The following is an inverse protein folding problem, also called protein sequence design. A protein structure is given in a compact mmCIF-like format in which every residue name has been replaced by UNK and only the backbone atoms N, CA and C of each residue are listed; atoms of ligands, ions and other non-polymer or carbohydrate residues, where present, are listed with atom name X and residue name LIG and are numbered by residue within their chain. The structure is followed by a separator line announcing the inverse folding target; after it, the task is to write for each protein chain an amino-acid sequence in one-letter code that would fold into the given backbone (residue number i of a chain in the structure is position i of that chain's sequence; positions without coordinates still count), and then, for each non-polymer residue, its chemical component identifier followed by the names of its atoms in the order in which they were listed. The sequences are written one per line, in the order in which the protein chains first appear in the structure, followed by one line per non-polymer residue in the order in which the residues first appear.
data_IF_238364935059
#
_entry.id   IF_238364935059
#
_cell.length_a   1.000
_cell.length_b   1.000
_cell.length_c   1.000
_cell.angle_alpha   90.00
_cell.angle_beta   90.00
_cell.angle_gamma   90.00
#
_symmetry.space_group_name_H-M   'P 1'
#
loop_
_entity.id
_entity.type
_entity.pdbx_description
1 polymer ?
#
# COMPACT_ATOMS: atom_id res chain seq x y z
N UNK A 1 10.21 -2.31 -23.24
CA UNK A 1 9.12 -3.36 -23.58
C UNK A 1 7.75 -3.11 -24.75
N UNK A 2 7.47 -2.28 -25.23
CA UNK A 2 6.11 -1.57 -26.05
C UNK A 2 6.96 -2.67 -27.46
N UNK A 3 8.06 -2.42 -28.14
CA UNK A 3 8.72 -3.19 -29.57
C UNK A 3 8.79 -4.47 -29.21
N UNK A 4 8.55 -5.30 -27.97
CA UNK A 4 8.85 -6.71 -27.90
C UNK A 4 7.89 -7.28 -26.92
N UNK A 5 6.61 -6.74 -27.26
CA UNK A 5 5.53 -7.21 -26.36
C UNK A 5 4.05 -7.13 -27.45
N UNK A 6 3.16 -8.31 -27.53
CA UNK A 6 1.65 -8.07 -27.63
C UNK A 6 1.22 -7.86 -26.83
N UNK A 7 0.15 -6.43 -27.05
CA UNK A 7 -0.45 -6.21 -26.08
C UNK A 7 -2.11 -6.39 -26.43
N UNK A 8 -2.78 -6.83 -25.36
CA UNK A 8 -4.18 -7.04 -25.11
C UNK A 8 -5.01 -6.37 -24.52
N UNK A 9 -5.19 -5.17 -24.98
CA UNK A 9 -6.26 -4.19 -23.99
C UNK A 9 -7.48 -4.46 -23.97
N UNK A 10 -7.89 -5.07 -22.63
CA UNK A 10 -9.73 -5.59 -22.57
C UNK A 10 -10.80 -4.41 -22.38
N UNK A 11 -9.53 -2.80 -22.33
CA UNK A 11 -10.34 -2.31 -22.66
C UNK A 11 -11.55 -1.69 -23.75
N UNK A 12 -10.65 -2.04 -24.56
CA UNK A 12 -10.90 -2.05 -26.17
C UNK A 12 -12.39 -2.99 -26.10
N UNK A 13 -13.44 -2.58 -26.49
CA UNK A 13 -14.50 -3.06 -26.61
C UNK A 13 -15.24 -3.86 -27.58
N UNK A 14 -14.41 -3.68 -28.95
CA UNK A 14 -14.41 -5.29 -29.85
C UNK A 14 -13.62 -6.35 -29.33
N UNK A 15 -12.40 -6.39 -28.66
CA UNK A 15 -11.49 -7.17 -28.06
C UNK A 15 -12.14 -8.06 -27.01
N UNK A 16 -12.83 -7.07 -26.25
CA UNK A 16 -13.50 -7.22 -24.92
C UNK A 16 -14.73 -8.70 -25.37
N UNK A 17 -15.54 -8.02 -26.20
CA UNK A 17 -16.79 -9.04 -26.84
C UNK A 17 -16.35 -9.96 -27.34
N UNK A 18 -15.39 -9.91 -28.01
CA UNK A 18 -14.64 -11.15 -28.64
C UNK A 18 -13.89 -11.96 -28.01
N UNK A 19 -13.46 -11.83 -26.89
CA UNK A 19 -12.52 -12.52 -26.26
C UNK A 19 -13.92 -13.63 -25.36
N UNK A 20 -14.78 -12.27 -24.67
CA UNK A 20 -15.33 -12.40 -23.86
C UNK A 20 -16.57 -14.08 -24.43
N UNK A 21 -16.94 -14.03 -25.69
CA UNK A 21 -17.26 -14.57 -26.33
C UNK A 21 -16.92 -16.04 -26.95
N UNK A 22 -15.96 -16.00 -26.78
CA UNK A 22 -14.61 -16.99 -27.43
C UNK A 22 -13.44 -16.44 -27.23
N UNK A 23 -13.15 -17.37 -25.48
CA UNK A 23 -11.84 -16.77 -25.36
C UNK A 23 -10.71 -17.92 -25.79
N UNK A 24 -10.73 -18.85 -26.09
CA UNK A 24 -9.43 -19.69 -26.79
C UNK A 24 -9.51 -18.85 -28.38
N UNK A 25 -10.07 -17.78 -28.98
CA UNK A 25 -9.03 -16.76 -29.68
C UNK A 25 -8.15 -16.25 -29.55
N UNK A 26 -7.53 -16.24 -28.25
CA UNK A 26 -6.56 -15.78 -27.71
C UNK A 26 -5.41 -16.07 -28.25
N UNK A 27 -5.39 -17.35 -28.82
CA UNK A 27 -3.91 -18.15 -28.87
C UNK A 27 -3.50 -17.87 -30.58
N UNK A 28 -5.02 -17.56 -31.22
CA UNK A 28 -5.18 -16.81 -33.05
C UNK A 28 -4.55 -15.74 -32.71
N UNK A 29 -5.13 -14.85 -32.01
CA UNK A 29 -4.48 -13.50 -31.69
C UNK A 29 -2.97 -13.13 -31.18
N UNK A 30 -2.59 -14.08 -30.55
CA UNK A 30 -1.20 -14.02 -30.17
C UNK A 30 -0.40 -14.45 -31.42
N UNK A 31 -1.15 -15.67 -31.90
CA UNK A 31 -0.13 -16.32 -33.18
C UNK A 31 -0.05 -15.12 -34.47
N UNK A 32 -0.73 -14.16 -34.49
CA UNK A 32 -0.76 -13.10 -35.53
C UNK A 32 0.12 -12.25 -35.40
N UNK A 33 0.88 -11.97 -34.24
CA UNK A 33 1.29 -10.67 -33.70
C UNK A 33 2.44 -11.59 -32.95
N UNK A 34 3.31 -12.38 -32.93
CA UNK A 34 4.10 -13.18 -31.94
C UNK A 34 5.21 -12.13 -31.64
N UNK A 35 5.13 -12.23 -30.26
CA UNK A 35 5.95 -11.64 -29.26
C UNK A 35 7.20 -12.47 -28.44
N UNK A 36 7.66 -11.85 -27.69
CA UNK A 36 8.83 -12.62 -26.72
C UNK A 36 7.74 -12.13 -25.15
N UNK A 37 7.16 -11.26 -25.36
CA UNK A 37 6.03 -11.83 -23.92
C UNK A 37 4.64 -10.97 -24.39
N UNK A 38 3.16 -11.79 -24.05
CA UNK A 38 1.84 -11.24 -24.25
C UNK A 38 1.67 -10.24 -23.00
N UNK A 39 1.32 -9.21 -23.04
CA UNK A 39 0.41 -8.44 -22.31
C UNK A 39 -1.07 -8.50 -22.61
N UNK A 40 -1.78 -9.18 -21.32
CA UNK A 40 -3.41 -8.57 -20.76
C UNK A 40 -3.44 -7.52 -19.72
N UNK A 41 -3.92 -6.62 -20.26
CA UNK A 41 -4.42 -5.65 -19.68
C UNK A 41 -5.43 -5.42 -19.12
N UNK A 42 -6.04 -5.73 -17.66
CA UNK A 42 -7.20 -5.16 -17.38
C UNK A 42 -7.85 -7.02 -16.85
N UNK A 43 -6.83 -7.97 -16.99
CA UNK A 43 -7.43 -9.49 -16.50
C UNK A 43 -8.83 -9.65 -16.20
N UNK A 44 -9.01 -9.10 -14.91
CA UNK A 44 -10.06 -9.08 -13.88
C UNK A 44 -11.39 -9.21 -14.93
N UNK A 45 -11.48 -8.61 -15.86
CA UNK A 45 -12.54 -8.14 -17.11
C UNK A 45 -13.22 -9.47 -17.75
N UNK A 46 -12.14 -10.23 -17.73
CA UNK A 46 -12.46 -12.19 -18.71
C UNK A 46 -11.65 -12.59 -17.94
N UNK A 47 -12.10 -13.11 -16.69
CA UNK A 47 -11.45 -13.97 -15.45
C UNK A 47 -11.24 -15.49 -16.69
N UNK A 48 -12.02 -16.06 -17.22
CA UNK A 48 -12.25 -17.09 -18.12
C UNK A 48 -10.85 -17.59 -19.01
N UNK A 49 -9.95 -16.21 -19.73
CA UNK A 49 -8.77 -15.98 -20.07
C UNK A 49 -7.36 -16.73 -19.28
N UNK A 50 -7.81 -16.95 -17.69
CA UNK A 50 -6.74 -17.13 -17.05
C UNK A 50 -6.58 -19.27 -17.88
N UNK A 51 -7.76 -19.91 -18.00
CA UNK A 51 -7.37 -21.23 -18.72
C UNK A 51 -6.98 -20.87 -19.81
N UNK A 52 -7.16 -20.01 -20.54
CA UNK A 52 -6.26 -20.06 -21.76
C UNK A 52 -4.91 -19.78 -21.62
N UNK A 53 -4.67 -18.26 -20.93
CA UNK A 53 -3.31 -18.16 -20.70
C UNK A 53 -2.59 -19.50 -19.54
N UNK A 54 -2.74 -19.99 -18.82
CA UNK A 54 -2.38 -21.56 -18.50
C UNK A 54 -2.61 -22.07 -19.15
N UNK A 55 -3.18 -22.64 -20.02
CA UNK A 55 -2.80 -23.93 -21.29
C UNK A 55 -1.73 -23.09 -22.11
N UNK A 56 -1.58 -21.58 -22.48
CA UNK A 56 -0.57 -21.22 -23.01
C UNK A 56 0.83 -21.47 -23.21
N UNK A 57 1.39 -21.01 -21.52
CA UNK A 57 1.83 -21.23 -20.92
C UNK A 57 2.74 -23.15 -20.61
N UNK A 58 1.89 -23.89 -20.50
CA UNK A 58 2.09 -25.02 -20.59
C UNK A 58 2.41 -25.85 -21.69
N UNK A 59 1.78 -25.64 -23.38
CA UNK A 59 1.83 -26.12 -24.13
C UNK A 59 3.12 -25.40 -25.20
N UNK A 60 2.90 -23.96 -25.19
CA UNK A 60 3.94 -23.11 -25.93
C UNK A 60 4.94 -21.73 -25.72
N UNK A 61 4.75 -22.23 -24.20
CA UNK A 61 5.97 -21.48 -22.87
C UNK A 61 5.41 -20.26 -23.19
N UNK A 62 4.90 -19.68 -23.21
CA UNK A 62 4.95 -17.72 -23.94
C UNK A 62 4.83 -17.47 -22.43
N UNK A 63 5.68 -16.14 -22.69
CA UNK A 63 5.49 -15.24 -20.99
C UNK A 63 4.34 -14.16 -20.95
N UNK A 64 3.52 -14.52 -19.98
CA UNK A 64 2.76 -13.49 -19.43
C UNK A 64 2.83 -12.39 -18.75
N UNK A 65 2.78 -11.08 -19.04
CA UNK A 65 2.52 -9.91 -18.00
C UNK A 65 0.63 -9.65 -18.14
N UNK A 66 -0.01 -10.43 -16.90
CA UNK A 66 -0.92 -9.76 -16.74
C UNK A 66 -1.55 -9.01 -15.16
N UNK A 67 -2.43 -7.45 -16.19
CA UNK A 67 -2.76 -6.46 -15.06
C UNK A 67 -3.71 -6.25 -15.00
N UNK A 68 -4.14 -5.97 -13.35
CA UNK A 68 -5.30 -5.51 -13.24
C UNK A 68 -6.14 -4.96 -11.99
N UNK A 69 -6.62 -3.71 -11.53
CA UNK A 69 -6.74 -3.50 -10.29
C UNK A 69 -7.33 -4.48 -9.11
N UNK A 70 -8.13 -5.18 -9.40
CA UNK A 70 -9.39 -5.97 -8.43
C UNK A 70 -8.18 -7.38 -8.71
N UNK A 71 -7.63 -7.66 -7.15
CA UNK A 71 -6.93 -8.96 -6.78
C UNK A 71 -7.93 -9.77 -6.44
N UNK A 72 -9.26 -9.43 -5.96
CA UNK A 72 -10.34 -9.70 -5.21
C UNK A 72 -11.00 -10.48 -6.54
N UNK A 73 -11.33 -10.15 -7.81
CA UNK A 73 -12.00 -10.54 -8.83
C UNK A 73 -10.96 -11.56 -9.56
N UNK A 74 -9.88 -11.44 -9.70
CA UNK A 74 -8.95 -12.56 -10.36
C UNK A 74 -9.22 -13.86 -9.32
N UNK A 75 -9.00 -13.40 -7.66
CA UNK A 75 -9.30 -14.60 -6.57
C UNK A 75 -10.59 -15.39 -6.44
N UNK A 76 -11.51 -15.45 -7.17
CA UNK A 76 -12.78 -15.40 -7.44
C UNK A 76 -13.36 -16.30 -8.35
N UNK A 77 -12.49 -15.78 -9.41
CA UNK A 77 -12.41 -16.53 -10.64
C UNK A 77 -11.50 -17.39 -10.74
N UNK A 78 -11.11 -18.23 -10.17
CA UNK A 78 -10.85 -19.17 -9.85
C UNK A 78 -8.90 -19.28 -10.15
N UNK A 79 -8.06 -18.25 -9.65
CA UNK A 79 -7.19 -17.98 -10.00
C UNK A 79 -6.44 -18.90 -9.40
N UNK A 80 -6.70 -19.61 -8.93
CA UNK A 80 -6.02 -21.21 -8.21
C UNK A 80 -5.21 -21.66 -9.44
N UNK A 81 -5.40 -21.68 -10.82
CA UNK A 81 -5.21 -22.39 -12.04
C UNK A 81 -3.71 -21.71 -12.61
N UNK A 82 -3.42 -20.86 -11.99
CA UNK A 82 -1.89 -19.95 -12.23
C UNK A 82 -0.97 -20.67 -10.54
N UNK A 83 -0.98 -21.53 -9.83
CA UNK A 83 -0.52 -21.55 -8.56
C UNK A 83 0.63 -22.15 -8.81
N UNK A 84 1.57 -21.50 -8.48
CA UNK A 84 3.12 -21.59 -8.39
C UNK A 84 3.84 -21.46 -9.97
N UNK A 85 3.10 -20.74 -10.78
CA UNK A 85 3.68 -20.44 -12.25
C UNK A 85 3.52 -18.73 -12.16
N UNK A 86 3.15 -18.26 -11.22
CA UNK A 86 3.04 -16.52 -11.26
C UNK A 86 3.38 -16.26 -9.84
N UNK A 87 4.44 -15.14 -10.61
CA UNK A 87 4.82 -13.98 -9.45
C UNK A 87 3.85 -13.00 -9.84
N UNK A 88 3.46 -12.39 -8.27
CA UNK A 88 2.41 -11.48 -7.82
C UNK A 88 3.36 -10.35 -7.83
N UNK A 89 3.43 -9.08 -8.89
CA UNK A 89 3.92 -8.00 -8.57
C UNK A 89 2.78 -6.60 -8.11
N UNK A 90 3.50 -5.74 -7.30
CA UNK A 90 2.56 -4.74 -6.74
C UNK A 90 3.12 -3.19 -6.84
N UNK A 91 2.14 -2.89 -7.84
CA UNK A 91 2.69 -1.09 -7.91
C UNK A 91 2.17 -1.10 -6.75
N UNK A 92 3.16 0.60 -6.56
CA UNK A 92 2.67 1.38 -5.45
C UNK A 92 3.10 2.80 -6.14
N UNK A 93 2.17 3.66 -5.25
CA UNK A 93 2.78 5.20 -5.58
C UNK A 93 3.88 5.51 -5.69
N UNK A 94 4.59 6.38 -6.70
CA UNK A 94 5.90 6.86 -6.76
C UNK A 94 6.81 6.75 -5.23
N UNK A 95 7.57 6.08 -5.36
CA UNK A 95 8.22 6.39 -4.40
C UNK A 95 9.59 7.08 -4.07
N UNK A 96 10.34 7.15 -3.31
CA UNK A 96 11.00 9.05 -3.43
C UNK A 96 12.19 8.66 -4.46
N UNK A 97 12.67 7.63 -4.80
CA UNK A 97 13.71 7.43 -5.63
C UNK A 97 13.07 7.43 -7.32
N UNK A 98 11.82 7.27 -7.47
CA UNK A 98 11.08 7.57 -8.73
C UNK A 98 10.94 9.01 -9.24
N UNK A 99 11.08 9.76 -7.91
CA UNK A 99 10.69 11.21 -8.15
C UNK A 99 11.81 11.90 -8.67
N UNK A 100 11.79 12.78 -9.86
CA UNK A 100 12.54 13.57 -9.78
C UNK A 100 12.36 14.92 -9.10
N UNK A 101 13.48 15.64 -8.74
CA UNK A 101 13.55 16.87 -7.93
C UNK A 101 12.55 16.49 -6.49
N UNK A 102 12.62 15.09 -5.68
CA UNK A 102 12.04 14.57 -4.67
C UNK A 102 11.51 16.02 -3.40
N UNK A 103 10.01 16.61 -3.32
CA UNK A 103 10.31 17.67 -2.63
C UNK A 103 9.18 16.61 -0.88
N UNK A 104 9.94 16.54 0.17
CA UNK A 104 9.21 15.91 0.94
C UNK A 104 7.70 16.36 1.60
N UNK A 105 7.30 17.61 1.75
CA UNK A 105 6.41 18.51 2.20
C UNK A 105 5.20 18.84 0.71
N UNK A 106 6.22 18.79 -0.43
CA UNK A 106 4.84 18.46 -1.59
C UNK A 106 4.52 17.12 -1.53
N UNK A 107 5.36 15.56 -1.42
CA UNK A 107 5.02 14.39 -1.34
C UNK A 107 3.91 14.32 -0.34
N UNK A 108 4.60 14.80 1.36
CA UNK A 108 3.14 14.66 2.49
C UNK A 108 1.83 15.18 2.35
N UNK A 109 1.76 16.57 1.38
CA UNK A 109 0.59 17.12 0.88
C UNK A 109 0.00 16.38 0.10
N UNK A 110 0.57 16.04 -1.14
CA UNK A 110 -0.27 15.63 -2.44
C UNK A 110 -0.29 14.48 -2.97
N UNK A 111 0.94 13.21 -2.09
CA UNK A 111 1.17 11.99 -2.08
C UNK A 111 1.71 11.56 -3.38
N UNK A 112 2.34 10.29 -3.57
CA UNK A 112 3.31 9.74 -4.92
C UNK A 112 2.30 9.51 -6.20
N UNK A 113 1.02 9.40 -6.23
CA UNK A 113 0.18 9.19 -7.47
C UNK A 113 1.05 9.99 -8.54
N UNK A 114 1.33 9.64 -9.89
CA UNK A 114 1.97 10.10 -10.76
C UNK A 114 1.21 11.09 -11.35
N UNK A 115 0.14 10.86 -12.02
CA UNK A 115 -0.38 12.05 -12.55
C UNK A 115 -0.53 13.17 -11.52
N UNK A 116 -0.83 13.09 -10.05
CA UNK A 116 -1.03 13.86 -9.21
C UNK A 116 0.38 15.14 -8.91
N UNK A 117 1.71 14.29 -8.62
CA UNK A 117 2.77 14.79 -8.21
C UNK A 117 3.22 15.52 -9.21
N UNK A 118 3.18 14.70 -10.60
CA UNK A 118 3.91 15.98 -11.58
C UNK A 118 3.20 16.58 -12.38
N UNK A 119 2.36 17.49 -11.73
CA UNK A 119 1.00 17.74 -12.37
C UNK A 119 1.55 19.58 -11.85
N UNK A 120 0.76 20.37 -12.66
CA UNK A 120 1.08 22.19 -12.28
C UNK A 120 -0.29 22.13 -11.37
N UNK A 121 -1.24 21.34 -11.22
CA UNK A 121 -2.67 22.16 -10.18
C UNK A 121 -2.75 20.28 -10.11
N UNK A 122 -2.01 19.78 -8.58
CA UNK A 122 -2.32 18.94 -7.80
C UNK A 122 -3.30 18.28 -7.08
N UNK A 123 -4.00 19.69 -6.27
CA UNK A 123 -5.06 19.65 -6.16
C UNK A 123 -6.76 19.25 -6.70
N UNK A 124 -6.76 19.71 -7.96
CA UNK A 124 -7.87 19.46 -9.12
C UNK A 124 -7.46 17.78 -9.69
N UNK A 125 -6.12 17.15 -9.99
CA UNK A 125 -6.08 15.65 -9.97
C UNK A 125 -6.67 14.73 -8.59
N UNK A 126 -6.02 15.04 -7.75
CA UNK A 126 -6.54 14.48 -6.51
C UNK A 126 -7.96 14.53 -6.22
N UNK A 127 -9.14 15.42 -6.97
CA UNK A 127 -10.27 15.81 -6.00
C UNK A 127 -10.65 14.64 -6.97
N UNK A 128 -10.17 14.88 -8.40
CA UNK A 128 -10.82 14.14 -9.70
C UNK A 128 -10.71 12.64 -9.42
N UNK A 129 -9.27 12.23 -8.77
CA UNK A 129 -9.10 10.76 -8.34
C UNK A 129 -9.98 10.14 -7.59
N UNK A 130 -9.88 10.69 -6.46
CA UNK A 130 -11.04 10.71 -5.35
C UNK A 130 -12.11 10.75 -5.79
N UNK A 131 -13.19 11.86 -5.93
CA UNK A 131 -14.19 11.70 -5.84
C UNK A 131 -15.09 11.21 -7.38
N UNK A 132 -14.24 10.93 -8.28
CA UNK A 132 -14.68 10.55 -9.48
C UNK A 132 -14.21 9.19 -9.43
N UNK A 133 -12.81 8.79 -10.05
CA UNK A 133 -12.14 7.28 -10.23
C UNK A 133 -12.25 6.82 -9.17
N UNK A 134 -12.26 6.86 -8.07
CA UNK A 134 -11.33 5.48 -6.88
C UNK A 134 -13.16 5.11 -6.49
N UNK A 135 -14.38 6.23 -6.25
CA UNK A 135 -15.31 5.56 -5.67
C UNK A 135 -16.46 4.65 -6.76
N UNK A 136 -15.92 5.11 -8.30
CA UNK A 136 -16.85 4.65 -9.20
C UNK A 136 -15.76 3.20 -9.04
N UNK A 137 -14.69 3.17 -9.01
CA UNK A 137 -14.10 1.86 -8.87
C UNK A 137 -14.43 1.12 -7.53
N UNK A 138 -14.73 1.06 -6.60
CA UNK A 138 -15.03 0.76 -5.14
C UNK A 138 -16.38 0.56 -5.63
N UNK A 139 -17.16 1.49 -5.82
CA UNK A 139 -18.62 1.08 -6.77
C UNK A 139 -19.07 -0.49 -7.90
N UNK A 140 -18.14 -0.73 -8.92
CA UNK A 140 -17.96 -1.45 -9.84
C UNK A 140 -17.36 -3.08 -9.26
N UNK A 141 -16.74 -3.05 -8.06
CA UNK A 141 -16.89 -3.90 -7.10
C UNK A 141 -18.01 -4.60 -6.45
N UNK A 142 -19.18 -4.32 -6.78
CA UNK A 142 -20.66 -4.66 -6.44
C UNK A 142 -21.09 -5.09 -4.85
N UNK A 143 -20.08 -4.30 -4.31
CA UNK A 143 -19.97 -4.63 -2.42
C UNK A 143 -20.80 -3.58 -1.89
N UNK A 144 -21.16 -2.54 -2.70
CA UNK A 144 -21.86 -1.11 -1.96
C UNK A 144 -23.15 -0.87 -2.49
N UNK A 145 -24.14 -1.88 -1.00
CA UNK A 145 -25.61 -1.64 -1.80
C UNK A 145 -25.96 0.35 -1.62
N UNK A 146 -25.27 0.50 -0.66
CA UNK A 146 -25.72 1.45 -0.36
C UNK A 146 -24.39 2.88 -0.02
N UNK A 147 -24.34 3.99 -0.77
CA UNK A 147 -23.37 5.20 -0.92
C UNK A 147 -22.88 5.48 0.23
N UNK A 148 -24.37 6.37 1.19
CA UNK A 148 -23.78 7.21 1.93
C UNK A 148 -22.95 6.72 2.70
N UNK A 149 -24.02 5.68 3.57
CA UNK A 149 -22.93 4.83 4.64
C UNK A 149 -21.47 4.66 4.65
N UNK A 150 -20.87 4.18 3.15
CA UNK A 150 -19.74 4.22 2.85
C UNK A 150 -18.82 5.49 2.60
N UNK A 151 -19.46 6.13 2.13
CA UNK A 151 -18.30 7.76 1.85
C UNK A 151 -18.85 8.39 3.56
N UNK A 152 -19.17 8.23 4.68
CA UNK A 152 -19.11 8.25 6.21
C UNK A 152 -17.62 7.74 6.04
N UNK A 153 -17.38 6.35 6.19
CA UNK A 153 -17.19 5.44 6.44
C UNK A 153 -16.09 5.77 5.80
N UNK A 154 -15.35 5.75 4.32
CA UNK A 154 -14.20 6.69 4.53
C UNK A 154 -13.62 7.95 4.52
N UNK A 155 -14.43 8.66 4.64
CA UNK A 155 -14.05 10.20 5.70
C UNK A 155 -13.44 9.55 7.23
N UNK A 156 -14.09 8.75 7.75
CA UNK A 156 -14.24 8.28 9.37
C UNK A 156 -12.64 7.35 9.56
N UNK A 157 -12.76 6.46 8.34
CA UNK A 157 -11.62 5.81 8.50
C UNK A 157 -10.06 6.76 7.94
N UNK A 158 -10.15 7.62 7.10
CA UNK A 158 -9.31 8.76 6.73
C UNK A 158 -9.12 9.36 7.78
N UNK A 159 -9.56 9.71 8.65
CA UNK A 159 -9.34 10.44 9.80
C UNK A 159 -8.74 9.92 11.26
N UNK A 160 -8.51 8.61 10.59
CA UNK A 160 -8.07 7.43 11.29
C UNK A 160 -6.77 6.71 10.79
N UNK A 161 -6.37 7.65 10.24
CA UNK A 161 -5.22 6.83 9.17
C UNK A 161 -3.89 7.17 10.26
N UNK A 162 -2.74 6.01 10.41
CA UNK A 162 -2.17 5.70 11.05
C UNK A 162 -2.24 5.34 12.37
N UNK A 163 -3.76 4.96 12.73
CA UNK A 163 -4.20 4.68 14.10
C UNK A 163 -4.21 3.11 13.77
N UNK A 164 -5.02 2.95 15.07
CA UNK A 164 -5.33 0.96 15.61
C UNK A 164 -6.58 1.65 14.84
N UNK A 165 -7.45 0.74 14.28
CA UNK A 165 -8.72 0.42 13.99
C UNK A 165 -9.49 0.07 15.37
N UNK A 166 -10.71 1.03 15.36
CA UNK A 166 -11.32 0.52 15.99
C UNK A 166 -12.73 0.41 15.59
N UNK A 167 -13.41 -0.55 15.57
CA UNK A 167 -14.40 -1.27 14.43
C UNK A 167 -15.97 -0.59 15.09
N UNK A 168 -16.25 -0.64 16.42
CA UNK A 168 -17.24 -0.06 16.94
C UNK A 168 -17.59 1.62 17.09
N UNK A 169 -16.04 2.25 17.44
CA UNK A 169 -16.17 3.99 16.68
C UNK A 169 -16.69 4.14 15.19
N UNK A 170 -16.01 3.38 14.56
CA UNK A 170 -16.38 3.37 13.03
C UNK A 170 -17.68 3.25 12.64
N UNK A 171 -17.98 1.73 12.92
CA UNK A 171 -19.63 1.50 12.72
C UNK A 171 -20.97 2.40 13.33
N UNK A 172 -20.10 3.30 14.65
CA UNK A 172 -21.42 4.26 14.98
C UNK A 172 -21.29 5.11 14.12
N UNK A 173 -20.10 5.83 13.59
CA UNK A 173 -20.04 7.04 13.03
C UNK A 173 -20.44 7.30 11.56
N UNK A 174 -20.31 5.85 10.90
CA UNK A 174 -20.77 5.26 9.75
C UNK A 174 -22.30 5.10 9.58
N UNK A 175 -22.82 4.69 10.77
CA UNK A 175 -24.57 4.34 11.00
C UNK A 175 -24.55 2.92 10.48
N UNK A 176 -23.63 2.14 10.76
CA UNK A 176 -23.77 0.77 10.22
C UNK A 176 -23.47 -0.47 11.10
N UNK A 177 -23.97 -1.51 11.16
CA UNK A 177 -22.84 -3.01 12.19
C UNK A 177 -21.68 -3.29 11.68
N UNK A 178 -20.82 -3.26 13.10
CA UNK A 178 -19.60 -3.46 13.04
C UNK A 178 -19.09 -4.21 11.59
N UNK A 179 -20.00 -5.35 11.36
CA UNK A 179 -19.74 -6.54 9.97
C UNK A 179 -19.60 -5.59 8.92
N UNK A 180 -20.26 -4.90 9.00
CA UNK A 180 -20.78 -3.84 7.69
C UNK A 180 -19.13 -3.01 7.88
N UNK A 181 -18.41 -2.26 8.91
CA UNK A 181 -17.17 -1.80 8.74
C UNK A 181 -16.15 -3.04 8.62
N UNK A 182 -16.22 -4.02 8.96
CA UNK A 182 -15.18 -5.21 9.06
C UNK A 182 -15.42 -5.39 6.96
N UNK A 183 -16.36 -5.85 6.49
CA UNK A 183 -16.73 -5.48 4.76
C UNK A 183 -15.84 -4.82 3.85
N UNK A 184 -16.12 -3.21 4.79
CA UNK A 184 -16.00 -1.92 4.33
C UNK A 184 -14.31 -2.02 3.82
N UNK A 185 -13.61 -2.07 4.96
CA UNK A 185 -12.04 -2.17 5.65
C UNK A 185 -11.34 -3.85 4.72
N UNK A 186 -11.74 -4.63 4.75
CA UNK A 186 -11.54 -5.62 3.36
C UNK A 186 -11.84 -5.41 1.78
N UNK A 187 -12.88 -4.36 1.45
CA UNK A 187 -12.76 -4.08 0.27
C UNK A 187 -11.68 -3.18 0.19
N UNK A 188 -11.15 -1.97 0.90
CA UNK A 188 -10.00 -1.57 0.96
C UNK A 188 -9.06 -2.38 0.90
N UNK A 189 -8.40 -3.27 1.56
CA UNK A 189 -7.55 -3.69 1.28
C UNK A 189 -7.23 -4.44 -0.11
N UNK A 190 -8.97 -5.67 -0.29
CA UNK A 190 -8.82 -5.93 -1.68
C UNK A 190 -8.44 -5.04 -3.31
N UNK A 191 -8.94 -3.86 -2.82
CA UNK A 191 -8.61 -2.97 -4.21
C UNK A 191 -7.16 -1.82 -3.54
N UNK A 192 -6.24 -2.52 -3.15
CA UNK A 192 -5.16 -1.66 -2.60
C UNK A 192 -5.16 -0.43 -2.37
N UNK A 193 -6.37 -0.12 -2.14
CA UNK A 193 -6.47 1.61 -1.73
C UNK A 193 -5.85 1.80 -0.20
N UNK A 194 -6.20 0.69 0.33
CA UNK A 194 -5.85 0.42 2.08
C UNK A 194 -5.44 -0.69 2.60
N UNK A 195 -4.76 -0.43 3.76
CA UNK A 195 -3.93 -1.95 4.29
C UNK A 195 -4.21 -1.65 5.80
N UNK A 196 -4.31 -3.10 6.81
CA UNK A 196 -4.56 -3.59 8.01
C UNK A 196 -2.47 -3.34 8.54
N UNK A 197 -1.98 -3.02 9.07
CA UNK A 197 -0.73 -3.10 9.40
C UNK A 197 -0.54 -3.96 10.66
N UNK A 198 -0.25 -5.20 10.70
CA UNK A 198 -0.82 -6.03 11.74
C UNK A 198 0.20 -5.88 12.89
N UNK A 199 -0.42 -5.86 14.49
CA UNK A 199 0.60 -5.72 15.59
C UNK A 199 1.09 -6.99 15.62
N UNK A 200 2.77 -7.06 16.07
CA UNK A 200 3.81 -7.82 16.63
C UNK A 200 3.17 -8.46 17.97
N UNK A 201 2.68 -9.59 18.09
CA UNK A 201 2.06 -9.97 19.36
C UNK A 201 3.48 -10.87 20.12
N UNK A 202 4.41 -11.60 19.75
CA UNK A 202 5.18 -12.42 20.27
C UNK A 202 6.05 -11.39 21.78
N UNK A 203 5.80 -9.86 22.02
CA UNK A 203 6.56 -9.38 23.19
C UNK A 203 5.95 -10.53 24.40
N UNK A 204 7.30 -10.65 25.33
CA UNK A 204 7.37 -11.80 26.57
C UNK A 204 7.25 -10.72 27.82
N UNK A 205 7.75 -9.89 27.99
CA UNK A 205 7.74 -9.17 28.46
C UNK A 205 7.06 -7.80 28.78
N UNK A 206 6.08 -7.85 27.97
CA UNK A 206 5.04 -6.72 27.86
C UNK A 206 3.73 -7.34 27.12
N UNK A 207 2.25 -7.04 27.63
CA UNK A 207 1.51 -7.29 26.92
C UNK A 207 1.12 -6.01 25.73
N UNK A 208 1.77 -6.93 24.41
CA UNK A 208 0.78 -6.29 23.15
C UNK A 208 -0.94 -6.08 22.92
N UNK A 209 -1.06 -4.71 21.86
CA UNK A 209 -2.06 -5.03 21.69
C UNK A 209 -2.34 -5.69 20.13
N UNK A 210 -3.63 -6.22 19.91
CA UNK A 210 -3.79 -7.33 19.06
C UNK A 210 -4.38 -6.16 17.60
N UNK A 211 -4.92 -5.02 18.03
CA UNK A 211 -5.64 -4.52 16.97
C UNK A 211 -4.31 -3.98 15.77
N UNK A 212 -4.93 -4.11 14.58
CA UNK A 212 -4.20 -3.22 13.76
C UNK A 212 -4.27 -2.34 13.44
N UNK A 213 -3.18 -1.75 12.40
CA UNK A 213 -3.28 0.25 12.67
C UNK A 213 -3.57 0.48 11.06
N UNK A 214 -4.53 1.12 10.46
CA UNK A 214 -4.98 1.16 9.11
C UNK A 214 -4.21 2.05 8.47
N UNK A 215 -3.67 2.12 7.28
CA UNK A 215 -3.32 3.06 6.49
C UNK A 215 -3.76 3.12 5.37
N UNK A 216 -3.91 4.52 4.45
CA UNK A 216 -4.40 4.03 2.87
C UNK A 216 -2.76 4.26 2.18
N UNK A 217 -3.01 4.14 0.87
CA UNK A 217 -2.09 3.61 -0.17
C UNK A 217 -1.03 4.93 -0.46
N UNK A 218 -1.85 5.93 0.53
CA UNK A 218 -1.41 7.68 -0.64
C UNK A 218 -1.91 8.65 0.09
N UNK A 219 -1.25 9.20 0.88
CA UNK A 219 -1.29 10.22 1.56
C UNK A 219 -2.08 11.88 1.26
N UNK A 220 -1.96 12.08 -0.22
CA UNK A 220 -2.98 13.05 -0.55
C UNK A 220 -4.28 12.38 -0.52
N UNK A 221 -4.43 10.98 -0.87
CA UNK A 221 -5.69 10.55 -1.19
C UNK A 221 -6.24 10.43 -0.03
N UNK A 222 -5.18 10.56 1.12
CA UNK A 222 -5.93 10.02 2.60
C UNK A 222 -6.61 11.32 3.42
N UNK A 223 -5.43 12.50 2.27
CA UNK A 223 -6.19 14.17 3.19
C UNK A 223 -7.35 14.76 2.43
N UNK A 224 -7.51 14.02 1.05
CA UNK A 224 -8.49 14.50 0.20
C UNK A 224 -10.11 13.71 1.22
N UNK A 225 -10.21 12.38 1.49
CA UNK A 225 -10.79 11.66 2.15
C UNK A 225 -11.11 12.44 3.71
N UNK A 226 -10.06 12.75 4.20
CA UNK A 226 -10.05 13.24 5.58
C UNK A 226 -10.90 14.76 5.49
N UNK A 227 -10.91 15.86 4.45
CA UNK A 227 -11.36 16.89 3.98
C UNK A 227 -10.17 17.62 4.68
N UNK A 228 -9.09 17.34 4.46
CA UNK A 228 -7.85 18.05 5.00
C UNK A 228 -7.36 19.46 4.30
N UNK A 229 -7.78 20.44 4.53
CA UNK A 229 -7.42 21.68 3.25
C UNK A 229 -5.99 21.77 3.75
N UNK A 230 -5.24 22.13 4.94
CA UNK A 230 -3.97 22.25 4.98
C UNK A 230 -3.06 21.43 6.01
N UNK A 231 -1.86 21.33 5.44
CA UNK A 231 -0.97 20.46 6.05
C UNK A 231 -0.02 21.47 7.02
N UNK A 232 -0.23 21.75 8.25
CA UNK A 232 0.96 22.80 8.82
C UNK A 232 1.91 21.49 9.18
N UNK A 233 3.16 22.07 9.21
CA UNK A 233 4.43 21.15 9.20
C UNK A 233 4.78 20.53 10.96
N UNK A 234 4.35 21.21 12.13
CA UNK A 234 4.31 20.74 12.93
C UNK A 234 2.98 20.48 14.05
N UNK A 235 2.16 19.47 12.85
CA UNK A 235 0.65 19.13 13.53
C UNK A 235 1.61 18.03 13.61
N UNK A 236 0.26 17.54 14.15
CA UNK A 236 -0.02 15.53 14.85
C UNK A 236 -0.36 15.43 13.33
N UNK A 237 -1.01 16.07 11.83
CA UNK A 237 -1.38 15.28 10.93
C UNK A 237 -0.07 15.06 9.64
N UNK A 238 0.55 16.08 9.81
CA UNK A 238 1.72 16.42 9.27
C UNK A 238 2.85 15.13 9.76
N UNK A 239 2.91 14.94 11.06
CA UNK A 239 3.54 13.70 11.87
C UNK A 239 2.70 12.26 11.39
N UNK A 240 1.64 12.42 11.11
CA UNK A 240 0.90 11.14 10.42
C UNK A 240 1.23 10.53 9.06
N UNK A 241 1.21 11.98 8.43
CA UNK A 241 1.86 11.89 6.78
C UNK A 241 3.16 11.19 6.31
N UNK A 242 3.99 11.66 7.34
CA UNK A 242 5.47 11.70 7.36
C UNK A 242 5.58 9.95 7.84
N UNK A 243 4.85 9.38 8.86
CA UNK A 243 5.04 8.21 9.36
C UNK A 243 4.16 7.29 8.43
N UNK A 244 3.26 7.42 7.37
CA UNK A 244 2.57 7.15 6.44
C UNK A 244 3.38 7.18 5.44
N UNK A 245 4.18 7.97 4.89
CA UNK A 245 5.28 8.19 3.45
C UNK A 245 6.05 6.89 4.23
N UNK A 246 6.78 6.91 4.99
CA UNK A 246 8.20 5.88 5.52
C UNK A 246 7.37 4.28 5.37
N UNK A 247 5.80 4.27 5.97
CA UNK A 247 5.28 3.07 5.94
C UNK A 247 5.19 2.30 4.52
N UNK A 248 4.58 3.42 3.08
CA UNK A 248 5.26 2.99 1.77
C UNK A 248 6.47 2.55 1.32
N UNK A 249 7.05 3.59 1.74
CA UNK A 249 8.95 3.33 1.29
C UNK A 249 9.10 2.05 1.38
N UNK A 250 9.25 1.53 3.19
CA UNK A 250 9.10 -0.24 3.60
C UNK A 250 8.03 -0.77 2.79
N UNK A 251 7.05 -0.43 2.43
CA UNK A 251 6.08 -1.64 1.60
C UNK A 251 6.75 -1.54 0.61
N UNK A 252 7.05 -0.59 -0.20
CA UNK A 252 7.42 -0.73 -1.65
C UNK A 252 8.54 -1.71 -2.01
N UNK A 253 9.61 -1.38 -0.50
CA UNK A 253 10.76 -1.77 -1.27
C UNK A 253 10.70 -3.33 -0.50
N UNK A 254 10.09 -3.70 0.67
CA UNK A 254 9.25 -5.42 0.77
C UNK A 254 9.52 -5.80 -0.53
N UNK A 255 8.45 -5.45 -1.30
CA UNK A 255 7.34 -5.65 -2.54
C UNK A 255 9.03 -5.72 -4.18
N UNK A 256 9.18 -5.11 -3.80
CA UNK A 256 10.37 -4.69 -5.06
C UNK A 256 11.26 -5.47 -5.09
N UNK A 257 12.03 -5.01 -3.90
CA UNK A 257 13.11 -6.31 -3.50
C UNK A 257 12.87 -7.84 -3.21
N UNK A 258 11.58 -8.28 -3.40
CA UNK A 258 10.80 -9.42 -3.04
C UNK A 258 11.13 -10.22 -1.39
N UNK A 259 11.91 -9.45 -0.73
CA UNK A 259 11.65 -9.54 0.95
C UNK A 259 10.74 -9.93 1.50
N UNK A 260 10.80 -11.67 1.55
CA UNK A 260 9.53 -12.38 2.81
C UNK A 260 9.69 -12.11 4.04
N UNK A 261 10.16 -10.40 4.58
CA UNK A 261 10.07 -10.47 5.64
C UNK A 261 8.64 -9.53 6.39
N UNK A 262 7.60 -10.34 7.60
CA UNK A 262 6.28 -8.90 7.63
C UNK A 262 6.54 -8.19 8.23
N UNK A 263 6.09 -6.70 7.57
CA UNK A 263 6.10 -5.77 8.23
C UNK A 263 4.70 -5.26 9.03
N UNK A 264 5.63 -5.01 10.23
CA UNK A 264 4.45 -5.06 11.37
C UNK A 264 4.55 -3.90 12.33
N UNK A 265 3.76 -3.72 13.69
CA UNK A 265 4.33 -2.86 14.52
C UNK A 265 4.16 -3.34 16.06
N UNK A 266 4.63 -2.23 16.86
CA UNK A 266 4.15 -2.97 18.09
C UNK A 266 3.68 -1.64 18.87
N UNK A 267 2.79 -2.21 19.86
CA UNK A 267 2.36 -1.52 21.37
C UNK A 267 2.06 -2.11 22.42
N UNK A 268 2.74 -1.77 23.34
CA UNK A 268 2.69 -2.61 24.68
C UNK A 268 0.65 -2.07 25.43
N UNK A 269 0.35 -2.68 26.30
CA UNK A 269 -0.74 -2.27 26.89
C UNK A 269 -0.67 -0.92 27.56
N UNK A 270 0.30 -0.43 28.40
CA UNK A 270 1.03 1.04 28.79
C UNK A 270 1.06 1.53 27.64
N UNK A 271 0.97 2.22 26.79
CA UNK A 271 0.94 2.98 25.52
C UNK A 271 2.45 3.30 24.77
N UNK A 272 3.67 2.39 24.94
CA UNK A 272 4.91 2.87 24.48
C UNK A 272 4.47 1.85 23.10
N UNK A 273 5.31 2.51 22.24
CA UNK A 273 5.02 1.83 21.16
C UNK A 273 5.68 2.14 19.87
N UNK A 274 5.88 1.17 19.14
CA UNK A 274 6.91 1.51 17.92
C UNK A 274 6.63 0.97 16.42
N UNK A 275 6.73 2.36 15.36
CA UNK A 275 5.70 2.30 14.57
C UNK A 275 6.55 1.52 13.44
N UNK A 276 7.09 0.51 13.26
CA UNK A 276 7.13 -0.15 12.34
C UNK A 276 8.40 -1.24 13.18
N UNK A 277 8.16 -2.18 12.60
CA UNK A 277 9.16 -3.70 12.86
C UNK A 277 9.37 -4.52 11.47
N UNK A 278 10.72 -4.44 11.19
CA UNK A 278 11.18 -5.73 9.71
C UNK A 278 11.62 -7.01 10.28
N UNK A 279 10.66 -7.84 10.02
CA UNK A 279 10.51 -9.15 10.92
C UNK A 279 11.12 -9.18 12.34
N UNK A 280 11.95 -9.82 12.50
CA UNK A 280 12.63 -10.03 13.93
C UNK A 280 13.90 -8.95 14.38
N UNK A 281 14.49 -8.48 13.33
CA UNK A 281 15.54 -7.96 12.74
C UNK A 281 15.38 -6.39 13.91
N UNK A 282 14.87 -5.43 12.94
CA UNK A 282 15.12 -4.10 13.13
C UNK A 282 13.76 -3.65 13.56
N UNK A 283 13.28 -2.73 14.55
CA UNK A 283 12.81 -2.03 14.86
C UNK A 283 12.70 -0.16 14.64
N UNK A 284 11.75 0.55 13.92
CA UNK A 284 11.83 1.77 13.52
C UNK A 284 10.82 2.45 14.20
N UNK A 285 11.05 3.27 14.70
CA UNK A 285 10.38 4.56 15.32
C UNK A 285 10.04 5.88 14.20
N UNK A 286 9.45 7.16 13.97
CA UNK A 286 9.30 7.81 13.11
C UNK A 286 8.84 8.92 13.11
N UNK A 287 9.92 9.92 13.84
CA UNK A 287 9.62 11.41 14.13
C UNK A 287 9.52 12.49 12.97
N UNK A 288 8.55 12.95 12.79
CA UNK A 288 8.42 14.38 11.82
C UNK A 288 9.42 15.58 12.10
N UNK A 289 9.86 15.35 13.49
CA UNK A 289 10.93 16.50 13.84
C UNK A 289 11.70 16.55 13.42
N UNK A 290 12.36 17.94 13.48
CA UNK A 290 13.88 18.19 12.92
C UNK A 290 15.35 18.30 13.97
N UNK A 291 14.68 17.93 15.48
CA UNK A 291 15.54 17.61 16.14
C UNK A 291 15.13 16.66 17.25
N UNK A 292 15.73 15.69 17.34
CA UNK A 292 15.53 14.38 18.20
C UNK A 292 15.40 14.53 19.34
N UNK A 293 15.01 14.40 20.35
CA UNK A 293 14.72 14.28 21.81
C UNK A 293 14.84 12.75 22.70
N UNK A 294 15.29 12.59 23.76
CA UNK A 294 15.59 11.39 24.74
C UNK A 294 14.15 10.75 24.87
N UNK A 295 13.01 11.60 24.36
CA UNK A 295 11.62 10.90 24.99
C UNK A 295 11.20 10.49 23.53
N UNK A 296 11.58 10.68 22.22
CA UNK A 296 10.78 10.39 20.88
C UNK A 296 11.66 8.41 21.26
N UNK A 297 13.08 8.21 22.00
CA UNK A 297 13.46 6.86 22.26
C UNK A 297 13.09 5.92 22.80
N UNK A 298 11.94 6.41 23.71
CA UNK A 298 11.33 5.44 24.78
C UNK A 298 10.63 4.00 24.52
N UNK A 299 9.61 4.27 23.24
CA UNK A 299 9.01 3.07 22.51
C UNK A 299 10.51 1.97 22.38
N UNK A 300 11.62 2.30 21.28
CA UNK A 300 12.85 1.72 21.16
C UNK A 300 13.33 1.26 21.98
N UNK A 301 13.34 2.44 23.25
CA UNK A 301 14.15 1.69 24.56
C UNK A 301 13.28 0.83 25.42
N UNK A 302 12.19 0.72 25.44
CA UNK A 302 11.05 -0.07 26.49
C UNK A 302 11.30 -1.74 24.92
N UNK A 303 11.50 -1.70 23.90
CA UNK A 303 10.84 -2.86 22.79
C UNK A 303 12.65 -3.39 23.06
N UNK A 304 13.46 -2.61 23.33
CA UNK A 304 14.78 -3.08 23.39
C UNK A 304 15.17 -3.96 24.56
N UNK A 305 14.02 -3.97 25.25
CA UNK A 305 14.32 -4.87 26.61
C UNK A 305 13.61 -6.76 26.51
N UNK A 306 13.37 -7.05 25.31
CA UNK A 306 12.41 -7.72 24.33
C UNK A 306 13.68 -8.61 24.21
N UNK A 307 14.94 -8.02 23.75
CA UNK A 307 15.77 -8.74 23.64
C UNK A 307 15.78 -9.53 22.18
N UNK A 308 14.93 -9.24 21.53
CA UNK A 308 14.54 -10.24 19.82
C UNK A 308 15.52 -8.95 19.01
N UNK A 309 15.12 -8.01 18.96
CA UNK A 309 15.53 -7.05 17.45
C UNK A 309 17.51 -6.80 17.82
N UNK A 310 17.96 -6.47 16.57
CA UNK A 310 19.06 -6.16 16.27
C UNK A 310 19.43 -4.62 16.41
N UNK A 311 18.48 -4.48 15.34
CA UNK A 311 18.85 -2.65 15.10
C UNK A 311 17.71 -1.74 15.62
N UNK A 312 17.87 -0.95 16.32
CA UNK A 312 16.94 0.31 16.49
C UNK A 312 17.19 1.43 16.01
N UNK A 313 16.38 1.57 14.83
CA UNK A 313 16.41 3.29 14.44
C UNK A 313 15.17 4.16 14.91
N UNK A 314 15.86 5.38 14.49
CA UNK A 314 14.73 6.69 14.78
C UNK A 314 15.31 7.42 13.74
N UNK A 315 14.07 6.99 12.57
CA UNK A 315 14.13 7.99 11.41
C UNK A 315 13.37 9.50 11.58
N UNK A 316 13.84 10.50 11.30
CA UNK A 316 13.67 12.16 11.51
C UNK A 316 14.13 12.44 10.16
N UNK A 317 13.53 14.05 10.41
CA UNK A 317 14.08 15.18 9.70
C UNK A 317 15.26 15.71 9.90
N UNK A 318 15.73 15.27 11.30
CA UNK A 318 17.32 16.20 11.96
C UNK A 318 17.82 15.64 10.76
N UNK A 319 18.86 16.66 10.64
CA UNK A 319 19.95 16.82 9.60
C UNK A 319 20.79 15.83 9.81
N UNK A 320 21.26 15.46 11.35
CA UNK A 320 22.57 14.72 12.07
C UNK A 320 22.19 13.72 12.63
N UNK A 321 22.73 12.38 12.06
CA UNK A 321 22.97 11.19 12.95
C UNK A 321 23.69 11.58 14.42
N UNK A 322 22.76 10.53 15.23
CA UNK A 322 23.18 10.27 16.75
C UNK A 322 22.88 8.72 17.25
N UNK A 323 23.77 8.53 17.58
CA UNK A 323 23.74 7.13 18.38
C UNK A 323 24.03 7.21 19.74
N UNK A 324 22.62 6.74 20.37
CA UNK A 324 22.67 6.90 21.82
C UNK A 324 21.59 5.96 22.52
N UNK A 325 22.63 5.12 23.47
CA UNK A 325 22.21 3.68 24.02
C UNK A 325 21.96 2.20 22.87
N UNK A 326 22.80 1.96 21.56
CA UNK A 326 22.69 1.80 20.63
C UNK A 326 21.01 1.75 19.91
N UNK A 327 20.64 2.76 19.69
CA UNK A 327 19.72 3.40 19.13
C UNK A 327 20.17 4.58 18.40
N UNK A 328 20.06 4.06 16.83
CA UNK A 328 20.32 5.14 15.66
C UNK A 328 19.58 5.80 15.53
N UNK A 329 19.62 7.15 15.61
CA UNK A 329 18.62 8.31 14.93
C UNK A 329 19.52 8.52 13.92
N UNK A 330 18.80 9.14 12.91
CA UNK A 330 19.04 9.21 11.48
C UNK A 330 18.75 10.03 10.49
N UNK A 331 18.64 10.53 9.73
CA UNK A 331 17.89 11.42 8.91
C UNK A 331 17.24 10.50 7.55
N UNK A 332 15.57 10.48 7.63
CA UNK A 332 15.00 9.98 6.77
C UNK A 332 15.63 9.61 5.21
N UNK A 333 16.31 10.40 4.61
CA UNK A 333 17.10 10.32 3.18
C UNK A 333 17.90 9.74 3.46
N UNK A 334 19.13 9.60 4.48
CA UNK A 334 19.78 8.41 4.52
C UNK A 334 19.59 7.24 4.83
N UNK A 335 18.38 7.03 6.08
CA UNK A 335 17.43 6.11 6.05
C UNK A 335 16.96 5.26 4.68
N UNK A 336 16.48 5.71 3.94
CA UNK A 336 16.14 5.45 2.41
C UNK A 336 16.96 4.80 1.90
N UNK A 337 18.05 5.60 1.82
CA UNK A 337 19.30 4.70 1.31
C UNK A 337 19.90 4.14 1.58
N UNK A 338 20.08 3.90 2.72
CA UNK A 338 20.89 2.56 3.55
C UNK A 338 19.62 1.48 3.44
N UNK A 339 18.19 1.45 3.53
CA UNK A 339 17.07 0.61 3.17
C UNK A 339 17.47 -0.15 2.23
N UNK A 340 17.67 0.23 0.71
CA UNK A 340 17.42 0.02 -0.53
C UNK A 340 19.06 -0.69 -0.71
N UNK A 341 19.91 -0.38 -0.13
CA UNK A 341 21.43 -1.17 -0.15
C UNK A 341 20.86 -2.34 1.19
N UNK A 342 20.08 -2.99 1.90
CA UNK A 342 20.02 -4.20 2.38
C UNK A 342 20.55 -4.04 3.74
N UNK A 343 21.27 -2.69 4.17
CA UNK A 343 21.54 -2.66 5.48
C UNK A 343 20.74 -2.89 6.57
N UNK A 344 19.25 -3.23 6.42
CA UNK A 344 18.72 -3.36 7.99
C UNK A 344 17.96 -4.82 7.48
N UNK A 345 17.89 -5.60 6.86
CA UNK A 345 17.38 -6.44 6.59
C UNK A 345 18.26 -8.20 6.65
#
# INVERSE_FOLDING_TARGET
LADKATVIDLLDSRLFLRLSSAPHELESIIAAAPADIVVIDEIQRIPELLNEVHRLIESQKITFLLTGSSARKLRRGKANLLAGRVWEARMFPCIQRELPDFDLDRYLRVGGLPAVYLSGDPAEELDAYVNTYLKEEIMAEGLIRRLPPFSRFLNSIALANAEMINFTKLANDCQVPPSTVSEYVGLLEDTLIGFLLPAWTESKKRKAIKTGKFYFFDPGVTHVLAGTENLERNSDLYGKSFEQFICMELRAYLSYMRKKLPLTYWRSKNGHEVDFLLGTRTAIEVKASRKTSQNDLKGLKYLKEEGVFQNFILVSQDPVSTLTENILAMPWKKFLDDLWKDKFV
#
